data_IF_549120719526
#
_entry.id   IF_549120719526
#
_cell.length_a   1.000
_cell.length_b   1.000
_cell.length_c   1.000
_cell.angle_alpha   90.00
_cell.angle_beta   90.00
_cell.angle_gamma   90.00
#
_symmetry.space_group_name_H-M   'P 1'
#
loop_
_entity.id
_entity.type
_entity.pdbx_description
1 polymer ?
#
# COMPACT_ATOMS: atom_id res chain seq x y z
N UNK A 1 25.25 -13.67 -4.76
CA UNK A 1 23.99 -14.03 -4.83
C UNK A 1 23.73 -13.42 -3.48
N UNK A 2 22.90 -12.65 -3.63
CA UNK A 2 22.47 -11.74 -2.34
C UNK A 2 21.32 -12.95 -1.60
N UNK A 3 21.45 -12.83 -0.40
CA UNK A 3 20.26 -13.86 -0.27
C UNK A 3 19.62 -12.65 0.98
N UNK A 4 18.30 -12.53 1.01
CA UNK A 4 16.73 -12.13 1.26
C UNK A 4 15.49 -13.04 1.85
N UNK A 5 15.44 -12.25 3.14
CA UNK A 5 14.05 -13.17 3.70
C UNK A 5 13.05 -11.75 3.24
N UNK A 6 12.05 -12.66 3.02
CA UNK A 6 10.62 -11.83 2.30
C UNK A 6 9.50 -12.04 3.17
N UNK A 7 9.28 -11.54 4.42
CA UNK A 7 8.09 -12.01 4.75
C UNK A 7 6.72 -11.45 4.38
N UNK A 8 5.66 -12.09 5.02
CA UNK A 8 4.54 -11.44 4.02
C UNK A 8 4.55 -12.28 2.22
N UNK A 9 5.01 -13.29 2.07
CA UNK A 9 5.76 -13.62 0.83
C UNK A 9 4.42 -14.63 -0.01
N UNK A 10 3.30 -15.15 0.91
CA UNK A 10 2.21 -15.56 0.31
C UNK A 10 1.01 -14.91 0.10
N UNK A 11 1.15 -13.21 0.30
CA UNK A 11 0.58 -12.29 -0.01
C UNK A 11 0.58 -12.13 -1.15
N UNK A 12 -0.32 -10.58 -1.49
CA UNK A 12 -0.75 -10.36 -3.18
C UNK A 12 0.59 -9.62 -3.54
N UNK A 13 1.40 -8.98 -3.10
CA UNK A 13 2.66 -8.36 -3.20
C UNK A 13 3.76 -9.11 -3.19
N UNK A 14 3.67 -9.69 -2.14
CA UNK A 14 4.59 -10.93 -1.57
C UNK A 14 4.76 -12.03 -3.01
N UNK A 15 3.76 -12.68 -3.25
CA UNK A 15 3.72 -13.12 -4.67
C UNK A 15 4.51 -12.75 -5.55
N UNK A 16 4.04 -11.48 -5.63
CA UNK A 16 4.91 -11.20 -7.62
C UNK A 16 6.42 -10.82 -7.20
N UNK A 17 6.95 -10.66 -5.65
CA UNK A 17 7.95 -10.38 -5.82
C UNK A 17 8.87 -11.49 -5.70
N UNK A 18 8.32 -12.72 -5.23
CA UNK A 18 9.02 -14.48 -5.72
C UNK A 18 8.95 -14.45 -6.96
N UNK A 19 7.84 -13.67 -7.42
CA UNK A 19 7.68 -14.26 -9.31
C UNK A 19 8.84 -13.47 -9.70
N UNK A 20 9.09 -12.25 -9.37
CA UNK A 20 10.27 -11.56 -9.74
C UNK A 20 11.38 -11.35 -9.99
N UNK A 21 11.56 -12.36 -8.55
CA UNK A 21 12.96 -12.50 -8.04
C UNK A 21 13.69 -14.18 -8.87
N UNK A 22 12.95 -14.67 -9.51
CA UNK A 22 13.18 -15.91 -10.08
C UNK A 22 13.74 -15.84 -11.20
N UNK A 23 14.37 -14.38 -12.08
CA UNK A 23 14.86 -14.39 -13.19
C UNK A 23 15.81 -13.26 -12.70
N UNK A 24 16.10 -12.90 -11.28
CA UNK A 24 17.66 -12.45 -10.77
C UNK A 24 18.40 -13.48 -10.06
N UNK A 25 19.55 -12.83 -9.21
CA UNK A 25 20.64 -13.55 -9.15
C UNK A 25 20.43 -13.29 -7.36
N UNK A 26 18.85 -13.40 -6.81
CA UNK A 26 18.50 -13.77 -5.46
C UNK A 26 18.59 -14.55 -4.80
N UNK A 27 19.10 -15.04 -3.53
CA UNK A 27 18.25 -16.48 -2.72
C UNK A 27 17.06 -15.85 -1.99
N UNK A 28 15.53 -16.49 -2.35
CA UNK A 28 14.81 -15.76 -1.22
C UNK A 28 14.44 -16.74 -0.56
N UNK A 29 14.42 -16.49 0.91
CA UNK A 29 14.13 -17.29 2.10
C UNK A 29 12.63 -16.65 2.10
N UNK A 30 11.30 -17.10 1.94
CA UNK A 30 10.24 -16.76 2.09
C UNK A 30 9.30 -17.07 3.27
N UNK A 31 9.04 -16.57 4.03
CA UNK A 31 7.90 -16.29 5.08
C UNK A 31 6.83 -15.63 5.04
N UNK A 32 5.28 -16.52 5.77
CA UNK A 32 3.99 -16.02 5.88
C UNK A 32 3.53 -16.80 7.21
N UNK A 33 2.64 -15.78 7.59
CA UNK A 33 2.43 -16.68 8.74
C UNK A 33 1.10 -16.73 8.54
N UNK A 34 0.60 -17.07 7.00
CA UNK A 34 -0.63 -17.68 6.70
C UNK A 34 -1.80 -17.49 7.46
N UNK A 35 -1.89 -16.18 7.87
CA UNK A 35 -3.30 -15.88 8.76
C UNK A 35 -4.44 -16.24 7.86
N UNK A 36 -5.40 -16.82 8.38
CA UNK A 36 -6.93 -17.55 7.91
C UNK A 36 -7.35 -16.41 7.38
N UNK A 37 -7.59 -15.02 8.06
CA UNK A 37 -8.18 -13.43 7.60
C UNK A 37 -7.80 -13.50 6.27
N UNK A 38 -6.38 -13.80 5.91
CA UNK A 38 -5.51 -13.32 4.35
C UNK A 38 -5.93 -14.57 3.70
N UNK A 39 -5.91 -15.49 3.88
CA UNK A 39 -5.53 -16.90 2.86
C UNK A 39 -6.52 -17.73 3.00
N UNK A 40 -7.64 -17.84 3.79
CA UNK A 40 -8.32 -19.08 4.19
C UNK A 40 -7.89 -19.43 5.26
N UNK A 41 -9.03 -20.56 5.72
CA UNK A 41 -8.69 -21.42 7.16
C UNK A 41 -7.68 -22.64 5.91
N UNK A 42 -6.91 -22.77 7.21
CA UNK A 42 -5.66 -24.14 6.61
C UNK A 42 -4.93 -23.91 5.80
N UNK A 43 -4.87 -22.83 5.02
CA UNK A 43 -4.11 -22.20 3.46
C UNK A 43 -2.59 -22.72 3.82
N UNK A 44 -1.84 -23.16 2.78
CA UNK A 44 -0.75 -22.95 2.89
C UNK A 44 0.43 -22.70 1.29
N UNK A 45 0.94 -22.58 1.41
CA UNK A 45 2.06 -21.51 -0.34
C UNK A 45 3.45 -22.71 -0.24
N UNK A 46 3.38 -23.56 -0.83
CA UNK A 46 4.80 -24.14 -1.20
C UNK A 46 5.99 -23.06 -1.48
N UNK A 47 6.50 -24.01 -0.68
CA UNK A 47 7.94 -22.95 -0.41
C UNK A 47 8.21 -22.07 0.59
N UNK A 48 6.97 -21.57 0.89
CA UNK A 48 6.80 -20.44 1.91
C UNK A 48 6.81 -20.75 3.45
N UNK A 49 7.73 -20.70 4.38
CA UNK A 49 7.93 -21.37 5.72
C UNK A 49 6.70 -20.29 6.36
N UNK A 50 5.83 -20.95 7.33
CA UNK A 50 4.52 -20.55 8.10
C UNK A 50 5.31 -19.87 9.56
N UNK A 51 5.66 -18.91 9.44
CA UNK A 51 6.17 -18.17 10.67
C UNK A 51 6.02 -16.80 10.82
N UNK A 52 4.90 -16.44 11.93
CA UNK A 52 4.91 -15.02 12.62
C UNK A 52 6.45 -14.20 12.71
N UNK A 53 5.84 -12.73 11.91
CA UNK A 53 7.18 -12.01 11.87
C UNK A 53 7.12 -11.44 14.28
N UNK A 54 6.12 -11.73 14.73
CA UNK A 54 6.19 -11.59 16.12
C UNK A 54 7.06 -12.72 16.94
N UNK A 55 7.07 -13.75 15.91
CA UNK A 55 8.27 -14.53 17.07
C UNK A 55 9.20 -14.21 16.69
N UNK A 56 10.27 -13.97 17.48
CA UNK A 56 11.29 -13.49 17.76
C UNK A 56 12.62 -14.39 17.43
N UNK A 57 12.56 -15.76 18.16
CA UNK A 57 13.22 -16.49 18.07
C UNK A 57 13.41 -17.36 16.51
N UNK A 58 12.33 -17.35 16.08
CA UNK A 58 12.16 -18.09 14.96
C UNK A 58 12.54 -17.06 13.77
N UNK A 59 12.25 -15.60 13.94
CA UNK A 59 13.29 -14.71 13.08
C UNK A 59 14.63 -15.12 13.33
N UNK A 60 15.26 -15.02 13.91
CA UNK A 60 16.47 -15.01 14.30
C UNK A 60 17.28 -16.06 13.67
N UNK A 61 16.76 -17.54 13.84
CA UNK A 61 16.85 -18.78 12.68
C UNK A 61 16.88 -17.98 11.74
N UNK A 62 15.90 -17.51 11.01
CA UNK A 62 15.39 -17.90 9.11
C UNK A 62 16.44 -16.57 8.95
N UNK A 63 16.94 -15.51 9.35
CA UNK A 63 18.03 -14.31 9.65
C UNK A 63 19.17 -14.82 9.55
N UNK A 64 20.23 -15.94 9.71
CA UNK A 64 21.04 -16.35 9.99
C UNK A 64 21.78 -16.41 8.02
N UNK A 65 22.61 -15.40 7.78
CA UNK A 65 23.55 -15.26 6.83
C UNK A 65 22.66 -14.49 5.94
N UNK A 66 21.53 -13.92 5.72
CA UNK A 66 20.64 -12.95 5.39
C UNK A 66 21.19 -11.62 5.10
N UNK A 67 21.16 -11.13 4.07
CA UNK A 67 22.18 -9.80 3.68
C UNK A 67 21.03 -8.49 3.94
N UNK A 68 19.74 -9.41 3.29
CA UNK A 68 18.74 -8.15 3.22
C UNK A 68 17.21 -8.12 3.22
N UNK A 69 16.74 -8.13 4.26
CA UNK A 69 15.12 -8.32 4.73
C UNK A 69 13.91 -7.31 3.81
N UNK A 70 13.30 -8.13 3.17
CA UNK A 70 12.63 -7.43 2.53
C UNK A 70 10.98 -7.71 2.93
N UNK A 71 10.46 -6.86 3.99
CA UNK A 71 9.40 -6.58 4.89
C UNK A 71 7.90 -6.59 4.18
N UNK A 72 6.72 -7.11 3.85
CA UNK A 72 5.84 -7.21 3.30
C UNK A 72 4.97 -7.67 4.20
N UNK A 73 5.09 -8.06 5.08
CA UNK A 73 4.20 -8.69 5.89
C UNK A 73 3.38 -7.41 6.91
N UNK A 74 2.43 -7.46 6.72
CA UNK A 74 1.32 -6.75 7.48
C UNK A 74 -0.09 -7.04 7.62
N UNK A 75 -0.71 -6.41 8.85
CA UNK A 75 -2.39 -6.42 8.35
C UNK A 75 -2.85 -5.43 7.65
N UNK A 76 -3.44 -5.42 6.37
CA UNK A 76 -3.79 -4.07 5.90
C UNK A 76 -5.28 -3.90 5.52
N UNK A 77 -6.17 -3.10 5.55
CA UNK A 77 -7.19 -2.38 5.72
C UNK A 77 -7.34 -1.04 5.56
N UNK A 78 -8.80 -0.49 5.35
CA UNK A 78 -9.46 0.58 5.54
C UNK A 78 -9.06 1.59 6.88
N UNK A 79 -8.85 1.06 8.15
CA UNK A 79 -8.85 1.23 8.88
C UNK A 79 -9.72 2.22 9.80
N UNK A 80 -11.25 1.82 9.07
CA UNK A 80 -12.17 2.98 9.62
C UNK A 80 -12.82 2.43 11.08
N UNK A 81 -12.83 1.67 10.75
CA UNK A 81 -13.45 0.74 12.47
C UNK A 81 -12.12 0.84 13.56
N UNK A 82 -12.29 1.34 14.54
CA UNK A 82 -11.40 1.79 16.01
C UNK A 82 -11.04 0.26 16.51
N UNK A 83 -11.83 -0.46 16.55
CA UNK A 83 -11.89 -2.03 16.73
C UNK A 83 -11.10 -2.91 16.35
N UNK A 84 -10.41 -2.37 15.25
CA UNK A 84 -9.30 -2.82 14.53
C UNK A 84 -7.83 -2.78 15.26
N UNK A 85 -7.93 -1.51 15.56
CA UNK A 85 -6.93 -0.70 15.92
C UNK A 85 -5.70 -2.38 16.47
N UNK A 86 -5.92 -2.83 17.77
CA UNK A 86 -5.10 -4.16 18.32
C UNK A 86 -4.29 -4.88 17.43
N UNK A 87 -5.11 -5.39 15.98
CA UNK A 87 -4.89 -5.87 15.45
C UNK A 87 -3.47 -5.28 14.22
N UNK A 88 -3.93 -3.81 14.21
CA UNK A 88 -2.50 -3.21 13.60
C UNK A 88 -1.36 -3.07 14.25
N UNK A 89 -2.00 -2.60 15.41
CA UNK A 89 -0.56 -2.41 16.43
C UNK A 89 0.07 -3.63 16.79
N UNK A 90 -0.73 -5.09 17.02
CA UNK A 90 -0.05 -6.49 16.92
C UNK A 90 1.03 -6.96 15.87
N UNK A 91 0.13 -6.67 14.53
CA UNK A 91 0.83 -7.38 13.48
C UNK A 91 1.73 -5.98 13.42
N UNK A 92 1.48 -4.98 12.62
CA UNK A 92 1.99 -4.12 11.99
C UNK A 92 3.46 -3.22 12.96
N UNK A 93 3.02 -2.61 13.92
CA UNK A 93 3.98 -2.31 14.93
C UNK A 93 4.79 -3.02 15.65
N UNK A 94 4.09 -3.50 16.37
CA UNK A 94 4.86 -4.56 17.28
C UNK A 94 5.31 -5.82 16.39
N UNK A 95 5.23 -6.20 15.24
CA UNK A 95 5.88 -7.42 14.53
C UNK A 95 7.01 -6.60 13.73
N UNK A 96 6.89 -5.07 13.36
CA UNK A 96 7.95 -4.49 13.23
C UNK A 96 9.13 -4.55 13.89
N UNK A 97 8.65 -3.68 15.03
CA UNK A 97 10.01 -4.15 16.02
C UNK A 97 10.55 -5.17 16.74
N UNK A 98 9.68 -6.38 16.22
CA UNK A 98 10.25 -7.32 16.63
C UNK A 98 10.84 -8.18 15.76
N UNK A 99 11.09 -8.26 14.49
CA UNK A 99 11.81 -8.16 13.26
C UNK A 99 12.51 -7.31 13.38
N UNK A 100 12.75 -5.85 13.63
CA UNK A 100 13.95 -5.10 13.58
C UNK A 100 14.70 -5.73 15.04
N UNK A 101 14.56 -5.97 15.71
CA UNK A 101 15.36 -6.32 17.27
C UNK A 101 16.05 -7.92 16.34
N UNK A 102 15.20 -8.80 15.81
CA UNK A 102 15.82 -9.75 15.53
C UNK A 102 17.12 -9.59 14.43
N UNK A 103 16.83 -9.02 13.45
CA UNK A 103 17.95 -8.40 12.59
C UNK A 103 19.05 -7.70 13.33
N UNK A 104 19.34 -7.27 13.83
CA UNK A 104 19.79 -6.69 14.83
C UNK A 104 21.06 -7.82 15.45
N UNK A 105 20.26 -9.09 16.25
CA UNK A 105 21.00 -9.89 16.71
C UNK A 105 21.27 -10.82 16.11
N UNK A 106 21.02 -10.87 14.76
CA UNK A 106 21.35 -11.92 13.64
C UNK A 106 22.58 -11.29 12.68
N UNK A 107 22.97 -9.74 12.98
CA UNK A 107 23.84 -9.18 12.66
C UNK A 107 23.37 -8.29 11.00
N UNK A 108 22.01 -8.82 10.62
CA UNK A 108 21.68 -8.13 9.10
C UNK A 108 20.74 -6.36 9.20
N UNK A 109 21.51 -6.08 8.45
CA UNK A 109 21.62 -4.37 8.75
C UNK A 109 20.78 -3.66 7.55
N UNK A 110 20.15 -4.57 6.37
CA UNK A 110 19.46 -3.69 5.06
C UNK A 110 17.76 -3.77 5.56
N UNK A 111 16.92 -3.32 5.06
CA UNK A 111 15.74 -2.93 5.18
C UNK A 111 14.92 -2.68 4.08
N UNK A 112 14.29 -3.61 3.49
CA UNK A 112 13.11 -2.63 2.44
C UNK A 112 12.23 -2.97 3.12
N UNK A 113 11.01 -2.04 3.31
CA UNK A 113 9.85 -2.03 4.00
C UNK A 113 8.98 -1.38 3.46
N UNK A 114 7.88 -2.03 3.32
CA UNK A 114 6.37 -1.94 2.57
C UNK A 114 5.71 -1.07 3.30
N UNK A 115 5.83 0.49 3.05
CA UNK A 115 4.99 1.59 3.66
C UNK A 115 3.64 1.72 2.75
N UNK A 116 2.79 3.04 2.44
CA UNK A 116 2.23 3.14 1.89
C UNK A 116 1.69 4.97 2.21
N UNK A 117 0.93 5.18 0.88
CA UNK A 117 0.68 6.60 0.47
C UNK A 117 -0.22 7.25 2.22
N UNK A 118 -1.01 5.99 2.34
CA UNK A 118 -2.07 5.97 3.63
C UNK A 118 -1.12 7.44 4.93
N UNK A 119 0.00 7.01 4.81
CA UNK A 119 0.68 8.08 5.67
C UNK A 119 1.03 9.73 5.43
N UNK A 120 0.43 10.18 4.43
CA UNK A 120 -0.01 11.45 4.15
C UNK A 120 -0.73 11.83 4.09
N UNK A 121 -1.47 11.48 4.94
CA UNK A 121 -3.29 11.90 5.19
C UNK A 121 -3.60 12.56 3.60
N UNK A 122 -4.10 13.62 3.98
CA UNK A 122 -5.06 14.41 3.05
C UNK A 122 -4.23 15.03 1.18
N UNK A 123 -2.99 14.51 1.34
CA UNK A 123 -1.58 14.79 0.80
C UNK A 123 -1.87 16.66 0.17
N UNK A 124 -1.09 17.12 -0.70
CA UNK A 124 -0.33 18.40 -0.22
C UNK A 124 -1.17 19.06 -1.94
N UNK A 125 -1.89 20.84 -1.09
CA UNK A 125 -2.83 21.46 -1.75
C UNK A 125 -2.16 23.02 -1.97
N UNK A 126 -2.95 23.48 -2.91
CA UNK A 126 -3.06 25.17 -3.36
C UNK A 126 -3.80 26.04 -3.19
N UNK A 127 -3.94 26.83 -2.74
CA UNK A 127 -4.75 27.83 -2.35
C UNK A 127 -4.70 28.84 -3.21
N UNK A 128 -6.18 29.48 -3.93
CA UNK A 128 -6.06 30.78 -5.03
C UNK A 128 -4.89 31.57 -4.97
N UNK A 129 -3.75 31.49 -4.18
CA UNK A 129 -2.93 32.33 -4.15
C UNK A 129 -1.73 31.85 -4.45
N UNK A 130 -1.58 30.84 -4.17
CA UNK A 130 -0.45 29.78 -5.16
C UNK A 130 0.25 29.25 -3.86
N UNK A 131 -0.14 29.40 -2.63
CA UNK A 131 0.65 29.28 -1.24
C UNK A 131 0.02 27.39 -0.98
N UNK A 132 0.94 26.76 -0.50
CA UNK A 132 0.56 25.52 0.17
C UNK A 132 -0.17 25.34 1.30
N UNK A 133 -1.06 24.90 1.28
CA UNK A 133 -2.07 24.84 2.27
C UNK A 133 -2.09 23.22 2.59
N UNK A 134 -2.53 22.68 4.14
CA UNK A 134 -2.93 22.09 4.60
C UNK A 134 -4.56 21.68 5.05
N UNK A 135 -5.07 20.81 3.67
CA UNK A 135 -6.94 21.39 4.37
C UNK A 135 -7.12 20.86 5.52
N UNK A 136 -7.86 21.36 6.18
CA UNK A 136 -8.86 21.27 7.68
C UNK A 136 -9.77 19.63 6.88
N UNK A 137 -9.78 18.43 8.30
CA UNK A 137 -10.60 17.25 7.43
C UNK A 137 -11.73 17.95 7.22
N UNK A 138 -12.93 17.33 6.26
CA UNK A 138 -13.76 17.38 5.48
C UNK A 138 -14.88 17.25 6.58
N UNK A 139 -16.02 18.29 6.49
CA UNK A 139 -16.79 18.19 7.42
C UNK A 139 -18.38 17.75 7.07
N UNK A 140 -18.88 16.94 7.96
CA UNK A 140 -19.95 16.08 7.70
C UNK A 140 -21.09 16.92 6.68
N UNK A 141 -21.19 17.99 7.57
CA UNK A 141 -22.33 19.40 6.81
C UNK A 141 -21.52 19.54 5.08
N UNK A 142 -20.11 19.78 4.84
CA UNK A 142 -20.05 19.99 3.46
C UNK A 142 -20.61 18.39 2.56
N UNK A 143 -19.87 17.43 3.05
CA UNK A 143 -20.13 16.50 2.79
C UNK A 143 -21.49 16.02 2.27
N UNK A 144 -22.49 16.02 2.72
CA UNK A 144 -23.82 16.36 2.84
C UNK A 144 -24.45 17.13 2.04
N UNK A 145 -23.61 17.94 1.85
CA UNK A 145 -24.54 19.37 0.88
C UNK A 145 -23.79 18.90 -0.41
N UNK A 146 -22.64 18.11 -0.81
CA UNK A 146 -22.25 17.49 -1.91
C UNK A 146 -20.65 18.27 -2.11
N UNK A 147 -20.44 19.22 -1.23
CA UNK A 147 -19.30 19.37 -1.73
C UNK A 147 -17.98 18.81 -1.04
N UNK A 148 -17.87 17.87 -1.96
CA UNK A 148 -16.69 16.93 -1.84
C UNK A 148 -15.32 17.37 -1.96
N UNK A 149 -14.75 18.50 -2.24
CA UNK A 149 -13.29 19.36 -2.52
C UNK A 149 -13.20 19.53 -0.95
N UNK A 150 -11.73 19.32 -0.65
CA UNK A 150 -10.85 20.51 0.03
C UNK A 150 -11.23 22.14 0.12
N UNK A 151 -11.11 22.29 1.21
CA UNK A 151 -11.23 24.21 0.88
C UNK A 151 -10.16 24.65 1.93
N UNK A 152 -9.86 26.11 1.77
CA UNK A 152 -8.63 26.93 2.22
C UNK A 152 -10.06 26.92 3.48
N UNK A 153 -8.84 27.12 4.25
CA UNK A 153 -9.78 27.42 6.05
C UNK A 153 -9.52 28.61 6.46
N UNK A 154 -9.11 29.46 5.48
CA UNK A 154 -9.84 31.18 5.18
C UNK A 154 -10.67 31.84 4.62
N UNK A 155 -9.79 31.43 3.68
CA UNK A 155 -11.07 31.97 2.14
C UNK A 155 -12.29 31.04 1.82
N UNK A 156 -12.66 29.76 2.66
CA UNK A 156 -13.39 28.76 2.26
C UNK A 156 -13.49 28.12 0.84
N UNK A 157 -12.54 29.19 -0.65
CA UNK A 157 -12.51 28.11 -1.53
C UNK A 157 -12.13 26.99 -1.50
N UNK A 158 -12.58 26.37 -3.17
CA UNK A 158 -11.65 24.81 -3.06
C UNK A 158 -10.54 24.96 -3.35
N UNK A 159 -9.55 23.81 -2.99
CA UNK A 159 -8.18 23.83 -2.96
C UNK A 159 -7.84 23.19 -4.20
N UNK A 160 -6.63 23.38 -4.69
CA UNK A 160 -6.26 22.60 -5.86
C UNK A 160 -4.97 21.63 -5.33
N UNK A 161 -5.54 20.29 -6.13
CA UNK A 161 -4.37 19.20 -5.25
C UNK A 161 -3.07 19.38 -6.07
N UNK A 162 -1.66 18.66 -5.58
CA UNK A 162 -0.40 18.48 -5.95
C UNK A 162 0.03 17.25 -5.63
N UNK A 163 0.96 17.08 -6.52
CA UNK A 163 1.54 15.48 -6.41
C UNK A 163 2.17 15.47 -4.67
N UNK A 164 2.09 14.84 -4.03
CA UNK A 164 3.08 14.77 -2.52
C UNK A 164 4.53 14.19 -3.02
N UNK A 165 5.06 14.70 -2.10
CA UNK A 165 7.00 14.74 -2.30
C UNK A 165 6.98 13.56 -0.89
N UNK A 166 8.20 12.81 -0.86
CA UNK A 166 8.70 11.95 0.30
C UNK A 166 8.55 13.23 1.49
N UNK A 167 9.37 14.21 1.20
CA UNK A 167 9.16 15.43 2.53
C UNK A 167 8.04 16.29 2.82
N UNK A 168 6.43 15.81 2.28
CA UNK A 168 5.69 16.15 2.77
C UNK A 168 5.07 15.76 4.06
N UNK A 169 4.65 16.54 4.58
CA UNK A 169 3.84 16.24 6.00
C UNK A 169 3.25 15.20 6.36
N UNK A 170 4.04 14.13 6.94
CA UNK A 170 3.01 12.55 7.69
C UNK A 170 1.91 13.05 8.47
N UNK A 171 0.08 13.01 8.28
CA UNK A 171 -1.09 12.82 8.84
C UNK A 171 -1.38 11.63 8.68
N UNK A 172 -1.42 10.90 9.22
CA UNK A 172 -2.03 9.56 9.25
C UNK A 172 -3.83 9.74 9.79
N UNK A 173 -4.74 9.41 9.12
CA UNK A 173 -6.20 9.80 9.56
C UNK A 173 -7.34 8.25 9.79
N UNK A 174 -5.93 7.15 9.65
CA UNK A 174 -6.91 5.68 10.01
C UNK A 174 -5.79 5.18 10.88
N UNK A 175 -6.76 4.10 11.54
CA UNK A 175 -5.38 3.44 12.78
C UNK A 175 -4.88 2.71 11.61
N UNK A 176 -5.04 2.44 10.59
CA UNK A 176 -3.85 1.60 9.59
C UNK A 176 -3.01 2.70 9.00
N UNK A 177 -3.38 3.99 8.58
CA UNK A 177 -2.05 4.88 8.29
C UNK A 177 -1.68 5.11 9.50
N UNK A 178 -1.93 5.45 11.15
CA UNK A 178 -1.23 5.05 11.74
C UNK A 178 0.01 4.01 12.26
N UNK A 179 -0.55 2.69 12.22
CA UNK A 179 0.37 1.34 11.95
C UNK A 179 1.39 1.82 10.55
N UNK A 180 1.32 2.34 9.53
CA UNK A 180 2.26 2.44 9.09
C UNK A 180 3.22 3.08 9.33
N UNK A 181 2.94 4.29 9.58
CA UNK A 181 3.80 5.68 10.08
C UNK A 181 4.58 5.01 11.04
N UNK A 182 4.20 4.20 12.06
CA UNK A 182 4.87 3.45 12.95
C UNK A 182 5.95 2.60 13.08
N UNK A 183 5.77 1.91 12.00
CA UNK A 183 6.56 0.89 11.25
C UNK A 183 8.04 1.99 10.25
N UNK A 184 7.10 3.43 9.48
CA UNK A 184 8.89 4.12 9.38
C UNK A 184 9.43 4.47 10.52
N UNK A 185 8.72 4.74 11.45
CA UNK A 185 9.02 5.87 12.56
C UNK A 185 10.21 4.48 13.58
N UNK A 186 9.70 3.45 13.47
CA UNK A 186 10.28 2.22 14.65
C UNK A 186 12.03 2.16 13.24
N UNK A 187 11.89 1.88 11.66
CA UNK A 187 12.36 1.63 10.80
C UNK A 187 13.85 2.76 11.13
N UNK A 188 13.51 4.06 10.85
CA UNK A 188 14.21 5.31 11.42
C UNK A 188 14.97 5.18 12.35
N UNK A 189 14.13 5.03 13.12
CA UNK A 189 15.25 5.12 14.91
C UNK A 189 15.73 4.11 14.48
N UNK A 190 15.91 3.15 13.67
CA UNK A 190 16.79 1.69 14.02
C UNK A 190 17.78 2.24 13.43
N UNK A 191 17.79 2.51 11.94
CA UNK A 191 18.86 2.93 11.14
C UNK A 191 20.10 3.90 12.12
N UNK A 192 19.18 5.03 12.60
CA UNK A 192 19.87 5.61 13.37
C UNK A 192 21.02 4.92 14.65
N UNK A 193 20.47 4.49 15.35
CA UNK A 193 20.96 3.41 16.63
C UNK A 193 21.88 2.22 16.01
N UNK A 194 21.60 2.16 14.77
CA UNK A 194 22.00 0.63 14.15
C UNK A 194 23.52 0.65 13.66
N UNK A 195 23.28 1.97 12.64
CA UNK A 195 24.04 2.05 11.57
C UNK A 195 23.20 1.59 10.13
N UNK A 196 22.50 0.98 10.16
CA UNK A 196 21.23 -0.10 9.30
C UNK A 196 20.98 1.09 8.33
N UNK A 197 20.91 -0.35 6.77
CA UNK A 197 19.96 1.06 5.99
C UNK A 197 18.38 0.64 5.71
N UNK A 198 17.40 1.57 5.18
CA UNK A 198 16.09 1.32 5.21
C UNK A 198 15.95 2.14 4.05
N UNK A 199 15.21 1.05 3.28
CA UNK A 199 14.45 1.81 1.86
C UNK A 199 12.21 1.64 2.05
N UNK A 200 12.03 2.66 2.77
CA UNK A 200 10.51 2.24 2.76
C UNK A 200 9.45 3.12 1.63
N UNK A 201 9.36 1.87 1.24
CA UNK A 201 8.27 2.25 -0.13
C UNK A 201 7.06 2.68 0.06
N UNK A 202 6.55 3.67 0.15
CA UNK A 202 5.31 4.61 -0.12
C UNK A 202 4.19 3.77 -1.28
N UNK A 203 3.67 2.50 -1.24
CA UNK A 203 2.98 1.60 -2.11
C UNK A 203 1.73 3.04 -2.42
N UNK A 204 1.66 3.46 -3.36
CA UNK A 204 0.48 4.21 -4.05
C UNK A 204 -0.99 3.02 -4.42
N UNK A 205 -1.68 2.98 -5.45
CA UNK A 205 -3.06 2.83 -5.33
C UNK A 205 -2.48 1.04 -6.07
N UNK A 206 -2.05 -0.21 -5.49
CA UNK A 206 -1.53 -1.12 -5.78
C UNK A 206 -2.88 -2.21 -6.40
N UNK A 207 -2.81 -2.69 -7.73
CA UNK A 207 -3.78 -3.37 -8.27
C UNK A 207 -2.99 -4.55 -9.93
N UNK A 208 -3.57 -5.48 -9.63
CA UNK A 208 -2.65 -6.34 -11.08
C UNK A 208 -4.07 -7.98 -10.55
N UNK A 209 -3.23 -8.75 -11.41
CA UNK A 209 -3.46 -10.25 -11.20
C UNK A 209 -3.25 -10.49 -9.79
N UNK A 210 -4.08 -11.39 -9.29
CA UNK A 210 -4.16 -12.35 -7.88
C UNK A 210 -4.48 -11.31 -6.75
N UNK A 211 -4.82 -9.85 -7.04
CA UNK A 211 -5.58 -9.32 -6.13
C UNK A 211 -6.69 -10.10 -5.09
N UNK A 212 -6.78 -9.54 -3.91
CA UNK A 212 -7.37 -10.23 -3.14
C UNK A 212 -9.00 -9.87 -3.76
N UNK A 213 -10.12 -10.84 -4.08
CA UNK A 213 -11.94 -10.64 -4.16
C UNK A 213 -12.52 -9.93 -2.96
N UNK A 214 -13.17 -9.08 -3.24
CA UNK A 214 -13.90 -9.24 -2.27
C UNK A 214 -13.99 -9.25 -0.33
N UNK A 215 -12.88 -8.33 -0.03
CA UNK A 215 -12.57 -7.91 1.27
C UNK A 215 -12.50 -7.02 1.62
N UNK A 216 -13.00 -6.61 2.74
CA UNK A 216 -13.10 -5.36 3.33
C UNK A 216 -11.44 -4.15 2.75
N UNK A 217 -10.69 -5.12 3.00
CA UNK A 217 -9.13 -4.61 2.74
C UNK A 217 -8.97 -5.09 1.43
N UNK A 218 -9.83 -5.42 0.44
CA UNK A 218 -9.73 -5.02 -1.53
C UNK A 218 -9.49 -3.96 -1.46
N UNK A 219 -8.79 -3.54 -2.07
CA UNK A 219 -8.94 -1.87 -2.87
C UNK A 219 -9.99 -1.57 -4.39
N UNK A 220 -10.28 -0.50 -4.43
CA UNK A 220 -11.63 -0.02 -5.08
C UNK A 220 -11.46 -0.55 -5.80
N UNK A 221 -10.60 -1.20 -6.90
CA UNK A 221 -10.59 -1.95 -7.81
C UNK A 221 -11.15 -3.03 -8.19
N UNK A 222 -10.18 -3.39 -7.55
CA UNK A 222 -10.88 -4.96 -6.48
C UNK A 222 -12.17 -4.97 -6.55
N UNK A 223 -12.98 -4.25 -5.98
CA UNK A 223 -14.69 -4.00 -5.65
C UNK A 223 -15.45 -3.70 -7.12
N UNK A 224 -14.61 -2.79 -7.69
CA UNK A 224 -15.41 -2.60 -9.09
C UNK A 224 -15.45 -3.80 -10.12
N UNK A 225 -14.15 -4.33 -9.86
CA UNK A 225 -13.90 -5.88 -10.89
C UNK A 225 -14.97 -6.89 -10.22
N UNK A 226 -15.17 -7.22 -9.10
CA UNK A 226 -16.04 -7.81 -8.31
C UNK A 226 -17.46 -7.77 -8.62
N UNK A 227 -17.54 -6.24 -8.78
CA UNK A 227 -19.21 -6.30 -9.20
C UNK A 227 -19.65 -6.21 -10.12
N UNK A 228 -18.69 -6.02 -11.67
CA UNK A 228 -18.78 -6.55 -13.17
C UNK A 228 -18.86 -8.01 -12.92
N UNK A 229 -18.08 -8.71 -12.45
CA UNK A 229 -18.19 -10.16 -12.47
C UNK A 229 -19.64 -11.04 -12.49
N UNK A 230 -20.47 -9.73 -11.02
CA UNK A 230 -21.78 -10.30 -10.98
C UNK A 230 -22.88 -9.41 -11.38
N UNK A 231 -22.62 -8.89 -12.80
CA UNK A 231 -23.02 -8.48 -13.31
C UNK A 231 -23.84 -7.07 -13.18
N UNK A 232 -23.26 -6.53 -12.14
CA UNK A 232 -23.90 -5.39 -11.67
C UNK A 232 -22.43 -3.78 -11.89
N UNK A 233 -23.38 -2.78 -11.96
CA UNK A 233 -23.20 -1.57 -12.38
C UNK A 233 -21.23 -1.46 -10.83
N UNK A 234 -20.48 -0.65 -11.52
CA UNK A 234 -19.83 -0.79 -10.23
C UNK A 234 -20.34 0.74 -9.41
N UNK A 235 -20.05 0.95 -8.03
CA UNK A 235 -20.76 1.98 -6.90
C UNK A 235 -19.68 2.64 -7.03
N UNK A 236 -19.69 4.19 -7.03
CA UNK A 236 -18.63 5.20 -7.51
C UNK A 236 -19.08 6.12 -5.97
N UNK A 237 -18.70 6.27 -4.91
CA UNK A 237 -18.92 7.58 -3.50
C UNK A 237 -18.65 8.63 -4.56
N UNK A 238 -19.30 9.73 -3.86
CA UNK A 238 -18.91 11.02 -3.68
C UNK A 238 -19.74 11.39 -5.42
N UNK A 239 -18.70 12.52 -5.91
CA UNK A 239 -18.91 12.39 -7.24
C UNK A 239 -17.80 12.33 -8.53
N UNK A 240 -16.99 10.84 -7.59
CA UNK A 240 -16.51 10.10 -8.44
C UNK A 240 -14.75 10.74 -8.95
N UNK A 241 -14.95 12.06 -8.57
CA UNK A 241 -13.62 12.98 -9.08
C UNK A 241 -12.32 12.71 -8.35
N UNK A 242 -12.87 11.95 -7.20
CA UNK A 242 -11.69 11.40 -6.46
C UNK A 242 -9.87 11.09 -7.14
N UNK A 243 -8.67 12.07 -7.20
CA UNK A 243 -8.05 11.62 -7.53
C UNK A 243 -6.64 10.44 -7.01
N UNK A 244 -6.34 9.62 -7.49
CA UNK A 244 -5.65 8.70 -7.06
C UNK A 244 -4.46 8.08 -8.20
N UNK A 245 -3.24 7.76 -7.21
CA UNK A 245 -2.26 6.85 -8.41
C UNK A 245 -2.24 5.81 -8.04
N UNK A 246 -2.80 4.97 -9.60
CA UNK A 246 -2.74 3.10 -9.46
C UNK A 246 -1.62 3.13 -9.75
N UNK A 247 -0.94 2.31 -9.23
CA UNK A 247 0.11 1.34 -9.61
C UNK A 247 -0.03 -0.40 -9.86
N UNK A 248 1.05 -0.81 -10.99
CA UNK A 248 0.69 -2.48 -11.19
C UNK A 248 1.39 -3.06 -10.34
N UNK A 249 1.00 -4.28 -9.79
CA UNK A 249 1.69 -4.77 -9.07
C UNK A 249 2.95 -5.37 -9.71
N UNK A 250 3.64 -5.78 -11.17
CA UNK A 250 4.46 -5.89 -11.37
C UNK A 250 5.54 -4.76 -11.28
N UNK A 251 4.86 -3.63 -11.54
CA UNK A 251 6.06 -2.31 -10.98
C UNK A 251 6.08 -1.96 -9.93
N UNK A 252 5.39 -2.61 -8.87
CA UNK A 252 5.52 -2.35 -7.27
C UNK A 252 7.03 -3.82 -7.12
N UNK A 253 7.03 -4.73 -7.36
CA UNK A 253 7.40 -6.21 -7.30
C UNK A 253 8.87 -5.76 -7.74
N UNK A 254 9.08 -4.84 -8.94
CA UNK A 254 10.15 -4.09 -10.01
C UNK A 254 10.69 -3.60 -9.13
N UNK A 255 9.87 -2.40 -8.23
CA UNK A 255 10.35 -1.33 -7.63
C UNK A 255 11.23 -2.45 -5.71
N UNK A 256 10.90 -3.17 -5.34
CA UNK A 256 11.28 -3.57 -4.76
C UNK A 256 12.49 -4.76 -5.14
N UNK A 257 12.41 -5.26 -5.86
CA UNK A 257 13.92 -6.03 -6.28
C UNK A 257 14.83 -4.84 -6.47
N UNK A 258 14.69 -3.24 -6.79
CA UNK A 258 15.71 -2.49 -7.11
C UNK A 258 15.88 -2.14 -5.68
N UNK A 259 15.14 -2.39 -5.00
CA UNK A 259 15.77 -1.75 -3.46
C UNK A 259 16.52 -2.66 -3.01
N UNK A 260 16.24 -3.94 -2.96
CA UNK A 260 16.83 -5.11 -2.87
C UNK A 260 18.47 -4.62 -2.90
N UNK A 261 18.53 -4.53 -4.64
CA UNK A 261 20.14 -4.24 -4.95
C UNK A 261 20.41 -3.18 -4.32
N UNK A 262 20.17 -2.09 -4.23
CA UNK A 262 20.36 -0.95 -4.10
C UNK A 262 20.89 -0.46 -2.62
N UNK A 263 22.07 0.21 -2.69
CA UNK A 263 23.06 -0.08 -1.31
C UNK A 263 22.98 2.14 -1.13
N UNK A 264 21.64 2.22 -0.14
CA UNK A 264 21.41 3.32 0.08
C UNK A 264 22.36 2.94 2.08
N UNK A 265 22.55 4.27 2.48
CA UNK A 265 22.73 4.73 3.99
C UNK A 265 21.42 5.47 4.59
N UNK A 266 21.21 4.84 6.30
CA UNK A 266 20.31 5.68 7.24
C UNK A 266 19.13 4.95 6.29
N UNK A 267 17.91 6.01 6.72
CA UNK A 267 16.42 6.09 6.09
C UNK A 267 15.89 6.54 4.85
N UNK A 268 15.70 6.02 4.07
CA UNK A 268 14.71 6.78 2.87
C UNK A 268 13.57 6.11 2.70
N UNK A 269 12.56 7.50 2.18
CA UNK A 269 11.02 7.28 2.12
C UNK A 269 11.50 7.13 0.14
N UNK A 270 10.61 6.67 -0.56
CA UNK A 270 10.11 6.29 -1.66
C UNK A 270 9.12 6.25 -2.36
N UNK A 271 8.11 7.91 -2.64
CA UNK A 271 7.36 7.08 -3.69
C UNK A 271 7.15 5.79 -4.91
N UNK A 272 5.86 4.73 -4.69
CA UNK A 272 5.92 4.05 -5.92
C UNK A 272 4.42 4.41 -6.58
N UNK A 273 4.41 4.52 -7.77
CA UNK A 273 3.46 5.13 -7.81
C UNK A 273 3.47 5.10 -9.92
N UNK A 274 2.80 4.88 -10.43
CA UNK A 274 2.55 5.26 -11.97
C UNK A 274 3.26 6.61 -12.55
N UNK A 275 3.00 7.47 -11.56
CA UNK A 275 3.44 9.27 -12.06
C UNK A 275 1.76 9.54 -12.93
N UNK A 276 1.32 8.67 -12.80
CA UNK A 276 -0.24 9.50 -13.60
C UNK A 276 -1.62 8.81 -12.82
N UNK A 277 -1.96 10.54 -12.50
CA UNK A 277 -2.89 10.54 -11.86
C UNK A 277 -4.62 10.16 -12.39
N UNK A 278 -5.59 9.62 -11.74
CA UNK A 278 -6.30 9.19 -12.66
C UNK A 278 -7.55 9.29 -11.01
N UNK A 279 -8.83 9.57 -11.40
CA UNK A 279 -9.77 9.48 -10.82
C UNK A 279 -10.54 7.91 -10.58
N UNK A 280 -11.43 8.14 -9.58
CA UNK A 280 -12.10 6.77 -9.25
C UNK A 280 -13.30 6.34 -10.21
N UNK A 281 -13.95 7.42 -10.53
CA UNK A 281 -14.62 7.46 -11.95
C UNK A 281 -14.33 7.04 -13.11
N UNK A 282 -13.29 7.27 -13.05
CA UNK A 282 -12.46 6.88 -14.98
C UNK A 282 -12.05 5.76 -14.61
N UNK A 283 -11.46 5.02 -13.38
CA UNK A 283 -10.68 3.40 -12.76
C UNK A 283 -12.16 2.41 -13.16
N UNK A 284 -13.69 3.04 -12.40
CA UNK A 284 -14.92 2.51 -12.62
C UNK A 284 -15.46 2.24 -14.15
N UNK A 285 -15.24 2.98 -14.92
CA UNK A 285 -15.19 3.16 -16.45
C UNK A 285 -14.51 2.29 -17.10
N UNK A 286 -13.34 2.79 -16.65
CA UNK A 286 -12.32 1.79 -18.05
C UNK A 286 -12.69 0.12 -17.89
N UNK A 287 -12.85 -0.16 -16.31
CA UNK A 287 -12.99 -1.29 -15.70
C UNK A 287 -14.28 -1.98 -16.77
N UNK A 288 -15.38 -1.07 -16.61
CA UNK A 288 -16.37 -1.63 -16.99
C UNK A 288 -16.66 -1.48 -18.59
N UNK A 289 -16.26 -0.62 -19.35
CA UNK A 289 -16.03 -0.58 -20.77
C UNK A 289 -15.12 -1.97 -21.13
N UNK A 290 -13.88 -2.38 -20.24
CA UNK A 290 -13.25 -3.24 -20.90
C UNK A 290 -14.44 -4.55 -20.64
N UNK A 291 -15.34 -4.68 -19.73
CA UNK A 291 -15.58 -5.95 -19.74
C UNK A 291 -17.21 -5.88 -20.13
N UNK A 292 -17.56 -4.72 -21.17
CA UNK A 292 -18.56 -4.70 -21.70
C UNK A 292 -19.90 -4.84 -20.84
N UNK A 293 -19.72 -4.32 -19.63
CA UNK A 293 -20.07 -4.27 -18.68
C UNK A 293 -21.01 -2.96 -17.82
N UNK A 294 -22.28 -3.04 -16.83
CA UNK A 294 -22.94 -1.86 -16.49
C UNK A 294 -22.48 -0.51 -16.50
N UNK A 295 -22.91 0.60 -16.85
CA UNK A 295 -22.20 2.06 -16.77
C UNK A 295 -21.88 2.08 -14.89
N UNK A 296 -21.09 2.76 -14.73
CA UNK A 296 -20.54 3.24 -12.77
C UNK A 296 -21.35 3.97 -12.38
N UNK A 297 -22.78 4.05 -11.28
CA UNK A 297 -23.32 4.22 -11.02
C UNK A 297 -22.64 5.38 -9.63
N UNK A 298 -22.84 6.52 -9.95
CA UNK A 298 -22.14 7.94 -9.05
C UNK A 298 -23.11 8.15 -7.79
N UNK A 299 -22.94 7.76 -6.67
CA UNK A 299 -24.21 7.85 -6.00
C UNK A 299 -24.16 8.55 -4.93
N UNK A 300 -23.24 9.95 -4.80
CA UNK A 300 -23.04 11.09 -3.95
C UNK A 300 -22.94 10.57 -2.87
N UNK A 301 -23.05 9.13 -2.10
CA UNK A 301 -22.53 8.55 -0.99
C UNK A 301 -20.60 8.70 -0.56
N UNK A 302 -20.66 9.07 0.82
CA UNK A 302 -19.43 9.28 1.41
C UNK A 302 -18.95 8.34 2.40
N UNK A 303 -17.60 8.18 2.88
CA UNK A 303 -17.17 7.65 3.97
C UNK A 303 -16.64 8.95 4.82
N UNK A 304 -16.78 9.39 5.94
CA UNK A 304 -16.44 10.25 6.54
C UNK A 304 -14.71 9.78 7.04
N UNK A 305 -14.44 10.63 6.57
CA UNK A 305 -12.70 10.69 7.19
C UNK A 305 -11.90 9.80 5.99
N UNK A 306 -12.90 9.47 4.77
CA UNK A 306 -12.27 9.50 3.39
C UNK A 306 -11.22 10.59 3.01
N UNK A 307 -9.94 10.54 2.28
CA UNK A 307 -9.29 11.90 1.74
C UNK A 307 -9.75 11.60 0.45
N UNK A 308 -10.03 13.23 0.26
CA UNK A 308 -10.31 13.62 -1.30
C UNK A 308 -9.17 13.10 -2.50
N UNK A 309 -7.83 13.63 -2.03
CA UNK A 309 -6.96 13.49 -3.16
C UNK A 309 -6.09 13.30 -2.62
N UNK A 310 -5.12 11.69 -2.95
CA UNK A 310 -3.96 11.54 -2.97
C UNK A 310 -3.32 11.31 -4.05
N UNK A 311 -2.30 11.31 -4.47
CA UNK A 311 -1.21 11.83 -5.56
C UNK A 311 0.13 11.73 -5.31
N UNK A 312 1.46 11.19 -5.70
CA UNK A 312 2.40 10.99 -5.65
C UNK A 312 3.44 11.94 -6.82
N UNK A 313 4.57 12.53 -6.83
CA UNK A 313 5.75 12.45 -7.55
C UNK A 313 6.01 11.13 -7.65
N UNK A 314 6.62 10.06 -8.45
CA UNK A 314 7.55 9.17 -8.55
C UNK A 314 9.10 9.37 -8.61
N UNK A 315 9.81 10.93 -8.92
CA UNK A 315 10.86 11.18 -9.29
C UNK A 315 12.05 11.06 -8.29
N UNK A 316 11.91 10.68 -6.92
CA UNK A 316 12.70 10.72 -5.92
C UNK A 316 13.34 9.42 -6.60
N UNK A 317 12.12 8.44 -6.37
CA UNK A 317 11.97 6.79 -6.88
C UNK A 317 13.26 6.39 -8.01
N UNK A 318 13.06 7.93 -9.17
CA UNK A 318 13.63 7.33 -10.00
C UNK A 318 14.81 7.90 -10.17
N UNK A 319 15.26 8.73 -9.76
CA UNK A 319 16.36 9.19 -9.17
C UNK A 319 17.10 8.40 -8.26
N UNK A 320 16.92 7.56 -7.18
CA UNK A 320 17.53 7.09 -6.21
C UNK A 320 17.64 5.66 -6.79
N UNK A 321 16.77 4.96 -7.28
CA UNK A 321 16.61 3.60 -7.71
C UNK A 321 16.48 3.23 -9.43
N UNK A 322 16.43 4.30 -10.40
CA UNK A 322 15.94 4.13 -11.24
C UNK A 322 14.68 3.29 -11.51
N UNK A 323 13.79 3.26 -11.08
CA UNK A 323 12.55 2.92 -10.63
C UNK A 323 11.78 3.64 -11.30
N UNK A 324 10.86 3.51 -12.53
CA UNK A 324 9.79 4.11 -13.29
C UNK A 324 8.58 2.88 -13.52
N UNK A 325 7.72 3.21 -13.24
CA UNK A 325 6.58 2.03 -13.74
C UNK A 325 6.65 2.17 -15.09
N UNK A 326 6.54 0.81 -15.42
CA UNK A 326 6.07 0.48 -16.53
C UNK A 326 5.05 0.32 -17.61
N UNK A 327 3.74 0.13 -16.61
CA UNK A 327 2.37 -0.26 -17.04
C UNK A 327 1.39 0.80 -16.47
N UNK A 328 1.21 1.51 -17.70
CA UNK A 328 0.17 2.78 -17.05
C UNK A 328 -0.98 2.45 -16.71
N UNK A 329 -1.97 2.93 -15.94
CA UNK A 329 -3.13 2.75 -15.55
C UNK A 329 -4.12 2.75 -16.39
N UNK A 330 -4.70 2.77 -17.25
CA UNK A 330 -5.41 2.84 -18.12
C UNK A 330 -5.18 1.57 -18.74
N UNK A 331 -4.19 1.19 -19.50
CA UNK A 331 -4.00 -0.27 -20.21
C UNK A 331 -3.64 -1.15 -19.08
N UNK A 332 -3.05 -1.02 -18.11
CA UNK A 332 -3.24 -1.96 -17.05
C UNK A 332 -4.75 -2.65 -15.88
N UNK A 333 -5.54 -1.03 -16.06
CA UNK A 333 -6.68 -1.59 -15.79
C UNK A 333 -7.66 -2.38 -16.61
N UNK A 334 -7.22 -2.10 -18.04
CA UNK A 334 -7.84 -2.40 -19.18
C UNK A 334 -7.38 -4.12 -18.78
N UNK A 335 -6.21 -4.46 -19.03
CA UNK A 335 -6.02 -5.49 -18.57
C UNK A 335 -6.35 -6.34 -17.33
N UNK A 336 -6.87 -5.40 -16.15
CA UNK A 336 -6.92 -6.01 -15.37
C UNK A 336 -8.40 -6.51 -15.20
N UNK A 337 -8.92 -6.01 -16.09
CA UNK A 337 -10.65 -6.64 -15.85
C UNK A 337 -11.25 -7.40 -16.38
N UNK A 338 -9.80 -8.49 -16.71
CA UNK A 338 -10.16 -9.26 -17.08
C UNK A 338 -9.39 -10.51 -16.28
N UNK A 339 -8.22 -10.29 -15.81
CA UNK A 339 -7.20 -10.66 -14.94
C UNK A 339 -7.74 -11.66 -13.65
N UNK A 340 -7.16 -12.74 -13.02
CA UNK A 340 -7.48 -13.32 -12.16
C UNK A 340 -7.43 -12.82 -11.07
N UNK A 341 -8.51 -12.98 -10.22
CA UNK A 341 -8.58 -12.71 -8.72
C UNK A 341 -8.49 -13.85 -7.72
N UNK A 342 -7.75 -13.38 -6.21
CA UNK A 342 -7.21 -14.84 -5.43
C UNK A 342 -9.24 -14.51 -5.18
N UNK A 343 -9.60 -15.61 -4.46
CA UNK A 343 -10.65 -15.71 -3.45
C UNK A 343 -9.98 -15.28 -2.03
N UNK A 344 -10.73 -14.67 -1.21
CA UNK A 344 -10.36 -14.80 -0.08
C UNK A 344 -11.44 -15.12 0.73
N UNK A 345 -11.32 -16.52 1.47
CA UNK A 345 -12.47 -17.36 2.28
C UNK A 345 -12.15 -16.42 3.71
N UNK A 346 -12.39 -15.46 4.24
CA UNK A 346 -11.57 -14.63 5.21
C UNK A 346 -12.67 -13.36 5.13
N UNK A 347 -13.12 -13.30 6.45
CA UNK A 347 -13.90 -12.20 6.59
C UNK A 347 -13.82 -11.45 7.58
N UNK A 348 -12.73 -10.41 7.84
CA UNK A 348 -12.45 -9.71 8.98
C UNK A 348 -10.90 -9.65 9.37
N UNK A 349 -10.49 -8.49 10.12
CA UNK A 349 -9.01 -8.52 10.58
C UNK A 349 -9.22 -9.93 11.58
N UNK A 350 -7.92 -10.25 11.86
CA UNK A 350 -7.83 -11.49 13.31
C UNK A 350 -7.92 -10.41 14.40
N UNK A 351 -9.08 -11.25 15.34
CA UNK A 351 -9.31 -10.76 16.64
C UNK A 351 -7.91 -11.36 17.14
N UNK A 352 -7.54 -10.16 18.08
CA UNK A 352 -6.57 -10.53 18.95
C UNK A 352 -7.18 -11.33 20.27
#
# INVERSE_FOLDING_TARGET
MTRVLLTGAAGFIGGHILDAARDSDLEIVAVDAMLESAHGPGARADGVIDLDVRDKDSLVDVLRGVDVVCHQAAVVGAGVDAADAPAYASHNDYGTAVLLAAMYEAGCSRLVLASSMVVYGEGRYLNSSGETVIPRPRTRADLDAGLFDNRDPISGEPLDWLLVEEDSTLEPRSTYAASKLAQENYASAWAVATGGSVIALRYHNVYGPHMPRNTPYSGVAAMFRSSLELGRAPTVYEDGKQARDFVHVHDVAAANIASIEAELDGFTALNVCSGQPITIGEVATILADARGGPTPEITGRYRAGDVRHIVASSALAEQTLGFRATIMPRDGLTAFADAPLRDAEGTGPPRV
#
